data_IF_157049451965
#
_entry.id   IF_157049451965
#
_cell.length_a   1.000
_cell.length_b   1.000
_cell.length_c   1.000
_cell.angle_alpha   90.00
_cell.angle_beta   90.00
_cell.angle_gamma   90.00
#
_symmetry.space_group_name_H-M   'P 1'
#
loop_
_entity.id
_entity.type
_entity.pdbx_description
1 polymer ?
#
# COMPACT_ATOMS: atom_id res chain seq x y z
N UNK A 1 46.12 6.80 7.89
CA UNK A 1 45.43 6.39 9.11
C UNK A 1 43.83 6.62 8.29
N UNK A 2 43.71 5.95 7.35
CA UNK A 2 42.47 5.53 6.31
C UNK A 2 41.16 5.27 7.29
N UNK A 3 40.22 6.44 7.78
CA UNK A 3 38.62 6.00 7.96
C UNK A 3 38.19 5.59 7.21
N UNK A 4 37.82 3.88 7.03
CA UNK A 4 37.09 3.24 6.26
C UNK A 4 35.50 3.05 6.69
N UNK A 5 34.40 4.32 6.18
CA UNK A 5 33.31 3.59 5.98
C UNK A 5 32.66 2.32 5.66
N UNK A 6 32.16 1.78 6.91
CA UNK A 6 31.42 0.53 6.83
C UNK A 6 30.15 0.87 6.19
N UNK A 7 30.14 0.52 5.32
CA UNK A 7 28.58 0.19 4.33
C UNK A 7 28.02 -1.27 4.78
N UNK A 8 27.15 -0.89 6.02
CA UNK A 8 26.53 -2.38 6.34
C UNK A 8 25.33 -2.63 5.04
N UNK A 9 25.11 -3.24 4.24
CA UNK A 9 24.76 -3.76 3.49
C UNK A 9 23.27 -4.31 3.82
N UNK A 10 22.03 -4.45 4.08
CA UNK A 10 21.38 -4.87 4.49
C UNK A 10 20.47 -6.25 3.86
N UNK A 11 21.08 -7.84 3.87
CA UNK A 11 21.16 -8.62 2.93
C UNK A 11 19.95 -9.03 3.58
N UNK A 12 18.73 -8.88 2.32
CA UNK A 12 17.59 -9.74 2.75
C UNK A 12 17.80 -10.93 2.30
N UNK A 13 17.46 -12.16 3.79
CA UNK A 13 17.73 -13.14 3.68
C UNK A 13 16.97 -14.09 2.63
N UNK A 14 15.55 -13.58 2.33
CA UNK A 14 14.93 -14.52 1.51
C UNK A 14 13.56 -13.41 1.16
N UNK A 15 14.13 -12.47 -0.27
CA UNK A 15 13.04 -12.19 -1.19
C UNK A 15 12.45 -13.20 -1.96
N UNK A 16 11.11 -13.47 -1.65
CA UNK A 16 10.54 -13.93 -2.32
C UNK A 16 10.01 -13.26 -3.73
N UNK A 17 11.03 -12.56 -4.09
CA UNK A 17 11.00 -12.29 -5.72
C UNK A 17 10.36 -13.06 -6.75
N UNK A 18 9.05 -13.91 -6.69
CA UNK A 18 8.57 -14.87 -7.60
C UNK A 18 9.01 -13.52 -9.21
N UNK A 19 9.43 -14.00 -9.85
CA UNK A 19 9.19 -12.79 -11.26
C UNK A 19 8.44 -13.72 -12.04
N UNK A 20 7.08 -13.08 -11.90
CA UNK A 20 6.11 -13.05 -13.07
C UNK A 20 6.47 -11.71 -13.73
N UNK A 21 6.97 -12.29 -14.72
CA UNK A 21 7.09 -11.62 -16.18
C UNK A 21 5.69 -11.63 -16.77
N UNK A 22 4.50 -10.70 -16.38
CA UNK A 22 3.46 -10.66 -17.27
C UNK A 22 3.98 -9.92 -18.04
N UNK A 23 3.58 -10.54 -19.64
CA UNK A 23 3.40 -9.89 -20.66
C UNK A 23 4.06 -8.74 -20.96
N UNK A 24 5.00 -7.60 -21.51
CA UNK A 24 5.32 -6.20 -21.41
C UNK A 24 4.14 -5.68 -22.27
N UNK A 25 3.06 -6.16 -22.87
CA UNK A 25 1.77 -5.68 -23.61
C UNK A 25 0.95 -6.01 -22.55
N UNK A 26 1.14 -6.57 -21.72
CA UNK A 26 0.14 -6.56 -19.97
C UNK A 26 -0.44 -4.90 -19.68
N UNK A 27 -1.46 -4.38 -19.76
CA UNK A 27 -1.51 -3.18 -19.33
C UNK A 27 -1.64 -3.00 -17.42
N UNK A 28 -1.16 -4.59 -17.05
CA UNK A 28 -1.68 -4.15 -15.49
C UNK A 28 -0.60 -5.24 -14.78
N UNK A 29 0.60 -4.60 -13.46
CA UNK A 29 0.70 -4.22 -12.52
C UNK A 29 0.17 -3.35 -11.71
N UNK A 30 -0.91 -3.52 -11.40
CA UNK A 30 -0.99 -2.06 -10.39
C UNK A 30 -1.12 -2.65 -9.27
N UNK A 31 -0.91 -2.10 -8.04
CA UNK A 31 -1.27 -1.88 -6.82
C UNK A 31 0.04 -3.13 -5.63
N UNK A 32 -0.14 -2.81 -4.23
CA UNK A 32 0.68 -2.62 -3.48
C UNK A 32 1.17 -3.87 -3.10
N UNK A 33 2.04 -4.00 -3.22
CA UNK A 33 2.76 -5.93 -1.86
C UNK A 33 3.25 -5.05 -0.75
N UNK A 34 2.86 -5.30 0.45
CA UNK A 34 2.68 -5.06 1.60
C UNK A 34 3.77 -6.46 1.63
N UNK A 35 5.36 -6.03 1.85
CA UNK A 35 6.38 -7.28 2.27
C UNK A 35 6.08 -7.31 3.73
N UNK A 36 6.27 -8.52 4.47
CA UNK A 36 6.15 -8.84 6.01
C UNK A 36 7.58 -8.65 6.44
N UNK A 37 8.73 -7.83 6.72
CA UNK A 37 9.78 -8.07 7.13
C UNK A 37 10.06 -9.13 7.39
N UNK A 38 11.56 -9.85 7.04
CA UNK A 38 11.79 -10.87 8.16
C UNK A 38 11.64 -10.43 9.34
N UNK A 39 11.37 -11.26 10.06
CA UNK A 39 11.71 -11.27 11.74
C UNK A 39 13.25 -11.71 11.75
N UNK A 40 13.36 -10.29 12.40
CA UNK A 40 15.23 -10.08 12.96
C UNK A 40 16.13 -11.20 13.62
N UNK A 41 16.72 -11.92 13.16
CA UNK A 41 17.24 -13.25 14.33
C UNK A 41 17.99 -12.42 15.32
N UNK A 42 18.10 -12.87 16.31
CA UNK A 42 18.36 -12.19 17.42
C UNK A 42 20.06 -11.66 17.47
N UNK A 43 20.20 -10.56 17.38
CA UNK A 43 21.78 -9.81 17.35
C UNK A 43 22.17 -8.84 16.86
N UNK A 44 21.17 -8.71 15.12
CA UNK A 44 22.03 -7.11 14.89
C UNK A 44 20.83 -6.09 15.24
N UNK A 45 21.46 -5.18 15.03
CA UNK A 45 20.71 -3.47 15.23
C UNK A 45 19.36 -3.66 14.04
N UNK A 46 18.25 -3.90 14.15
CA UNK A 46 17.10 -4.19 13.47
C UNK A 46 16.40 -3.50 13.36
N UNK A 47 16.63 -2.78 12.09
CA UNK A 47 16.00 -1.61 10.83
C UNK A 47 14.46 -2.67 10.39
N UNK A 48 13.07 -2.15 11.09
CA UNK A 48 11.89 -2.74 10.79
C UNK A 48 11.78 -2.28 9.87
N UNK A 49 12.08 -2.71 8.31
CA UNK A 49 11.76 -2.66 7.29
C UNK A 49 10.28 -2.40 6.88
N UNK A 50 9.68 -1.50 6.46
CA UNK A 50 8.31 -1.57 6.12
C UNK A 50 7.95 -1.30 4.51
N UNK A 51 7.92 -2.52 3.62
CA UNK A 51 8.44 -2.56 2.38
C UNK A 51 6.79 -2.34 1.79
N UNK A 52 6.67 -1.04 1.08
CA UNK A 52 5.45 -1.37 0.22
C UNK A 52 5.91 -1.11 -0.68
N UNK A 53 6.06 -1.83 -1.86
CA UNK A 53 5.72 -2.13 -3.51
C UNK A 53 4.97 -1.77 -4.46
N UNK A 54 4.92 -0.83 -5.40
CA UNK A 54 4.32 -0.11 -5.85
C UNK A 54 5.06 -0.05 -7.62
N UNK A 55 3.87 -0.74 -8.22
CA UNK A 55 4.78 -1.14 -9.84
C UNK A 55 3.80 -0.08 -10.86
N UNK A 56 4.22 0.31 -11.84
CA UNK A 56 3.72 0.83 -13.09
C UNK A 56 4.80 0.47 -13.62
N UNK A 57 4.36 0.40 -15.33
CA UNK A 57 4.74 0.08 -16.27
C UNK A 57 6.19 -0.30 -16.50
N UNK A 58 7.22 0.58 -16.01
CA UNK A 58 8.60 -0.79 -16.10
C UNK A 58 9.34 -0.40 -14.44
N UNK A 59 8.60 0.28 -13.38
CA UNK A 59 9.26 0.21 -12.13
C UNK A 59 8.14 -0.11 -11.46
N UNK A 60 9.23 -0.50 -10.12
CA UNK A 60 8.64 -1.24 -8.66
C UNK A 60 9.22 -0.29 -7.47
N UNK A 61 8.46 0.68 -7.32
CA UNK A 61 9.27 1.38 -5.85
C UNK A 61 8.81 0.44 -4.57
N UNK A 62 10.01 0.33 -4.16
CA UNK A 62 9.97 0.39 -2.62
C UNK A 62 10.68 1.09 -1.58
N UNK A 63 9.64 1.54 -0.55
CA UNK A 63 9.64 2.59 0.58
C UNK A 63 10.03 1.75 1.34
N UNK A 64 10.67 2.56 2.51
CA UNK A 64 10.97 1.07 3.61
C UNK A 64 10.94 2.33 5.04
N UNK A 65 10.81 2.35 6.23
CA UNK A 65 11.28 2.99 7.12
C UNK A 65 12.24 2.40 7.84
N UNK A 66 13.45 2.57 7.94
CA UNK A 66 14.26 2.32 8.63
C UNK A 66 14.15 2.40 10.27
N UNK A 67 14.18 1.38 11.43
CA UNK A 67 14.23 1.88 12.96
C UNK A 67 15.42 1.83 13.57
N UNK A 68 15.99 2.94 13.65
CA UNK A 68 16.64 2.93 14.81
C UNK A 68 16.38 1.83 16.35
N UNK A 69 17.08 0.81 16.53
CA UNK A 69 16.81 -0.20 17.88
C UNK A 69 16.94 0.54 19.07
N UNK A 70 18.42 1.10 19.47
CA UNK A 70 18.61 2.09 20.70
C UNK A 70 17.32 2.77 20.85
N UNK A 71 16.48 3.75 20.33
CA UNK A 71 15.98 5.07 20.12
C UNK A 71 14.76 4.66 19.78
N UNK A 72 14.11 3.56 19.18
CA UNK A 72 13.11 3.23 18.53
C UNK A 72 12.52 4.84 17.93
N UNK A 73 13.31 5.47 17.23
CA UNK A 73 12.85 6.50 16.32
C UNK A 73 13.06 6.15 14.95
N UNK A 74 11.81 6.42 14.29
CA UNK A 74 12.34 6.63 12.86
C UNK A 74 12.44 7.10 12.29
N UNK A 75 13.77 6.57 11.82
CA UNK A 75 14.59 7.40 10.59
C UNK A 75 14.06 7.79 9.18
N UNK A 76 14.40 8.95 8.40
CA UNK A 76 13.95 9.45 7.50
C UNK A 76 13.93 8.34 6.06
N UNK A 77 12.55 7.92 5.26
CA UNK A 77 12.18 7.04 4.68
C UNK A 77 13.49 6.53 3.64
N UNK A 78 13.74 5.55 3.51
CA UNK A 78 14.80 4.95 2.76
C UNK A 78 13.42 4.97 1.03
N UNK A 79 14.08 5.20 -0.19
CA UNK A 79 12.88 4.67 -1.68
C UNK A 79 14.08 4.68 -2.13
N UNK A 80 13.20 3.34 -2.84
CA UNK A 80 14.40 2.36 -3.75
C UNK A 80 13.16 2.07 -5.35
N UNK A 81 14.09 2.13 -6.27
CA UNK A 81 13.20 1.99 -7.35
C UNK A 81 14.28 0.73 -7.80
N UNK A 82 13.13 -0.68 -8.21
CA UNK A 82 13.58 -1.44 -8.76
C UNK A 82 12.83 -1.52 -10.24
N UNK A 83 14.07 -1.78 -11.32
CA UNK A 83 14.00 -2.06 -12.86
C UNK A 83 13.97 -3.23 -13.07
N UNK A 84 13.13 -3.78 -13.35
CA UNK A 84 12.99 -5.06 -13.43
C UNK A 84 13.44 -5.91 -14.33
N UNK A 85 13.26 -5.22 -15.34
CA UNK A 85 14.35 -5.47 -16.75
C UNK A 85 15.76 -5.49 -16.39
N UNK A 86 15.99 -4.90 -15.95
CA UNK A 86 18.14 -4.60 -15.79
C UNK A 86 18.32 -5.86 -14.39
N UNK A 87 17.14 -5.23 -13.45
CA UNK A 87 17.24 -5.88 -11.79
C UNK A 87 18.21 -5.23 -11.17
N UNK A 88 18.14 -3.93 -12.15
CA UNK A 88 18.96 -3.02 -11.16
C UNK A 88 18.08 -2.78 -10.19
N UNK A 89 18.68 -1.80 -8.70
CA UNK A 89 18.24 -1.48 -7.40
C UNK A 89 18.92 -0.44 -7.48
N UNK A 90 18.10 0.87 -7.41
CA UNK A 90 19.07 2.14 -6.98
C UNK A 90 17.94 3.04 -6.01
N UNK A 91 18.84 3.46 -5.27
CA UNK A 91 18.38 4.20 -3.60
C UNK A 91 18.04 5.49 -4.11
N UNK A 92 17.48 6.11 -3.97
CA UNK A 92 16.72 8.16 -4.38
C UNK A 92 17.33 8.02 -2.97
N UNK A 93 18.53 9.29 -3.60
CA UNK A 93 19.16 9.93 -2.67
C UNK A 93 18.49 11.00 -2.20
N UNK A 94 18.20 11.30 -1.08
CA UNK A 94 17.82 13.11 -0.63
C UNK A 94 18.77 13.86 -0.48
N UNK A 95 18.87 14.56 -1.54
CA UNK A 95 20.08 15.57 -1.20
C UNK A 95 20.15 16.81 -1.10
N UNK A 96 18.64 17.39 -0.79
CA UNK A 96 17.85 18.23 0.14
C UNK A 96 17.31 17.86 1.20
N UNK A 97 17.96 17.77 2.41
CA UNK A 97 17.60 17.31 3.46
C UNK A 97 16.46 17.60 4.22
N UNK A 98 15.94 19.09 3.98
CA UNK A 98 14.63 20.12 3.91
C UNK A 98 13.34 19.49 3.58
N UNK A 99 13.42 18.94 2.42
CA UNK A 99 12.76 18.83 1.74
C UNK A 99 12.16 17.17 1.23
N UNK A 100 12.50 16.27 2.62
CA UNK A 100 12.08 14.78 2.92
C UNK A 100 11.00 14.50 3.82
N UNK A 101 10.31 13.06 3.81
CA UNK A 101 9.33 13.05 4.71
C UNK A 101 10.11 12.57 5.32
N UNK A 102 9.54 12.78 6.80
CA UNK A 102 10.32 12.77 8.21
C UNK A 102 10.01 11.01 8.32
N UNK A 103 10.94 10.07 9.10
CA UNK A 103 10.47 9.03 9.59
C UNK A 103 9.48 8.86 9.97
N UNK A 104 8.29 7.85 9.72
CA UNK A 104 6.98 7.53 10.35
C UNK A 104 7.09 6.22 9.96
N UNK A 105 6.02 5.52 11.29
CA UNK A 105 5.50 3.98 11.50
C UNK A 105 3.87 4.19 10.59
N UNK A 106 3.39 2.90 10.42
CA UNK A 106 1.95 2.46 9.81
C UNK A 106 1.65 4.17 8.53
N UNK A 107 2.78 4.80 7.96
CA UNK A 107 2.48 5.03 6.65
C UNK A 107 1.52 4.27 5.86
N UNK A 108 0.95 5.23 4.81
CA UNK A 108 0.56 4.28 3.51
C UNK A 108 1.90 4.30 2.41
N UNK A 109 1.96 3.85 1.93
CA UNK A 109 2.14 4.04 0.22
C UNK A 109 1.74 3.80 -1.02
N UNK A 110 1.18 4.32 -2.00
CA UNK A 110 0.35 3.88 -3.23
C UNK A 110 1.55 5.13 -4.26
N UNK A 111 1.19 4.72 -5.37
CA UNK A 111 1.02 4.99 -6.41
C UNK A 111 0.20 5.82 -7.42
N UNK A 112 -0.21 7.14 -7.25
CA UNK A 112 -1.62 7.57 -8.38
C UNK A 112 -1.04 8.35 -9.31
N UNK A 113 -0.99 7.92 -10.96
CA UNK A 113 -1.06 8.38 -11.61
C UNK A 113 0.67 8.01 -11.79
N UNK A 114 1.16 9.16 -12.33
CA UNK A 114 3.00 8.66 -12.08
C UNK A 114 3.76 9.25 -10.68
N UNK A 115 2.71 10.10 -10.02
CA UNK A 115 3.40 10.20 -8.55
C UNK A 115 3.26 9.51 -7.10
N UNK A 116 4.50 9.10 -6.72
CA UNK A 116 4.81 8.34 -5.69
C UNK A 116 3.66 8.78 -4.26
N UNK A 117 2.81 8.23 -3.34
CA UNK A 117 2.60 9.50 -2.14
C UNK A 117 2.59 8.35 -1.08
N UNK A 118 3.29 9.14 0.20
CA UNK A 118 3.39 8.63 1.18
C UNK A 118 2.37 9.73 2.06
N UNK A 119 1.76 8.89 2.51
CA UNK A 119 0.71 8.97 2.90
C UNK A 119 0.53 8.96 4.76
N UNK A 120 0.35 10.13 6.00
CA UNK A 120 -0.27 9.80 7.67
C UNK A 120 1.04 8.91 7.95
N UNK A 121 0.28 8.10 8.85
CA UNK A 121 1.25 7.72 9.72
C UNK A 121 1.58 7.95 11.05
N UNK A 122 2.28 7.71 11.88
CA UNK A 122 2.61 8.28 13.48
C UNK A 122 4.51 8.26 13.53
N UNK A 123 4.33 9.35 14.44
CA UNK A 123 5.97 9.22 15.30
C UNK A 123 5.48 8.97 16.75
N UNK A 124 6.32 7.93 17.52
CA UNK A 124 6.51 7.68 19.04
C UNK A 124 7.46 8.82 19.82
N UNK A 125 7.05 9.25 20.69
CA UNK A 125 7.61 9.95 21.55
C UNK A 125 7.82 8.99 22.89
N UNK A 126 9.66 9.80 23.07
CA UNK A 126 10.40 8.51 23.88
C UNK A 126 9.86 8.81 25.69
N UNK A 127 8.88 9.07 25.80
CA UNK A 127 8.12 9.52 27.24
C UNK A 127 7.69 8.30 27.81
N UNK A 128 7.26 7.90 28.74
CA UNK A 128 6.97 6.89 29.43
C UNK A 128 5.86 6.28 29.07
N UNK A 129 4.90 7.53 28.88
CA UNK A 129 3.80 7.00 28.48
C UNK A 129 3.86 7.07 26.73
N UNK A 130 3.58 5.87 25.87
CA UNK A 130 3.52 5.92 24.58
C UNK A 130 2.62 7.06 23.82
N UNK A 131 2.67 8.14 23.51
CA UNK A 131 2.36 9.21 23.14
C UNK A 131 2.46 8.88 21.09
N UNK A 132 1.11 8.82 20.34
CA UNK A 132 1.87 8.97 19.18
C UNK A 132 0.97 9.82 18.84
N UNK A 133 1.72 10.90 18.10
CA UNK A 133 2.15 11.87 17.27
C UNK A 133 1.61 11.66 15.91
N UNK A 134 0.42 11.24 15.53
CA UNK A 134 -0.11 11.08 14.17
C UNK A 134 0.07 12.62 13.31
N UNK A 135 0.78 12.00 12.10
CA UNK A 135 1.21 13.14 10.75
C UNK A 135 -0.13 13.25 10.23
N UNK A 136 -0.16 14.84 10.17
CA UNK A 136 -1.27 15.41 9.14
C UNK A 136 -0.95 15.99 7.82
N UNK A 137 -0.02 15.10 7.08
CA UNK A 137 -0.04 15.23 5.70
C UNK A 137 0.51 14.21 4.97
N UNK A 138 0.65 14.65 3.81
CA UNK A 138 0.73 13.61 2.37
C UNK A 138 2.22 14.26 2.08
N UNK A 139 2.99 12.84 1.29
CA UNK A 139 4.43 13.56 0.70
C UNK A 139 4.35 13.13 -0.69
N UNK A 140 4.53 14.12 -1.50
CA UNK A 140 4.06 13.55 -2.96
C UNK A 140 5.44 13.41 -3.88
N UNK A 141 6.05 12.98 -4.63
CA UNK A 141 7.10 13.10 -5.46
C UNK A 141 6.59 12.38 -6.94
N UNK A 142 6.96 13.10 -7.94
CA UNK A 142 6.74 12.78 -9.10
C UNK A 142 7.58 11.62 -9.53
N UNK A 143 7.85 10.39 -10.30
CA UNK A 143 8.12 9.42 -10.21
C UNK A 143 9.04 9.33 -11.31
N UNK A 144 8.80 10.46 -12.95
CA UNK A 144 9.17 10.58 -14.17
C UNK A 144 10.47 11.45 -13.92
N UNK A 145 10.14 12.47 -13.16
CA UNK A 145 11.35 13.60 -12.28
C UNK A 145 12.04 12.72 -11.80
N UNK A 146 12.38 11.87 -10.92
CA UNK A 146 13.38 11.41 -9.95
C UNK A 146 14.64 11.49 -10.41
N UNK A 147 15.39 11.68 -11.47
CA UNK A 147 16.63 11.79 -12.18
C UNK A 147 17.19 13.46 -12.07
N UNK A 148 15.86 14.64 -12.11
CA UNK A 148 15.56 15.55 -11.57
C UNK A 148 15.93 16.01 -10.56
N UNK A 149 16.25 16.91 -9.82
CA UNK A 149 16.36 17.24 -8.61
C UNK A 149 15.20 17.34 -7.71
N UNK A 150 14.14 17.33 -8.17
CA UNK A 150 12.86 17.64 -7.82
C UNK A 150 12.31 17.11 -6.64
N UNK A 151 12.07 18.35 -5.65
CA UNK A 151 11.33 17.56 -4.62
C UNK A 151 10.49 17.22 -4.07
N UNK A 152 10.91 16.77 -2.97
CA UNK A 152 8.84 15.91 -2.59
C UNK A 152 8.36 17.56 -1.91
N UNK A 153 7.31 16.99 -2.30
CA UNK A 153 5.97 18.27 -1.95
C UNK A 153 5.01 17.68 -0.49
N UNK A 154 5.14 18.70 0.23
CA UNK A 154 4.24 18.08 1.94
C UNK A 154 3.22 18.70 1.17
N UNK A 155 1.83 18.18 1.73
CA UNK A 155 0.82 18.23 1.48
C UNK A 155 0.24 18.22 2.44
N UNK A 156 -0.77 19.05 2.78
CA UNK A 156 -1.50 19.05 4.48
C UNK A 156 -2.99 18.44 4.18
N UNK A 157 -3.42 17.54 5.31
CA UNK A 157 -4.80 16.59 5.01
C UNK A 157 -5.33 17.20 6.31
N UNK A 158 -6.77 17.22 6.29
CA UNK A 158 -7.75 17.44 7.12
C UNK A 158 -7.03 16.84 8.28
N UNK A 159 -7.22 17.21 9.45
CA UNK A 159 -6.90 16.60 10.70
C UNK A 159 -7.95 15.63 11.38
N UNK A 160 -8.92 15.81 10.79
CA UNK A 160 -10.22 14.57 11.32
C UNK A 160 -9.81 13.30 10.43
N UNK A 161 -9.17 13.08 9.66
CA UNK A 161 -8.71 12.40 8.60
C UNK A 161 -7.19 11.31 8.67
N UNK A 162 -6.78 11.86 9.82
CA UNK A 162 -4.98 11.42 9.56
C UNK A 162 -5.07 10.80 10.64
N UNK A 163 -6.39 10.58 11.72
CA UNK A 163 -6.16 9.45 12.62
C UNK A 163 -6.75 7.73 11.97
N UNK A 164 -7.36 7.98 10.84
CA UNK A 164 -7.70 7.40 9.55
C UNK A 164 -6.79 6.41 9.12
N UNK A 165 -5.81 7.87 8.64
CA UNK A 165 -4.60 7.22 8.25
C UNK A 165 -3.45 6.22 9.05
N UNK A 166 -3.52 6.96 10.06
CA UNK A 166 -2.34 5.68 10.93
C UNK A 166 -2.81 4.35 11.30
N UNK A 167 -4.55 3.60 11.87
CA UNK A 167 -5.09 3.02 11.66
C UNK A 167 -5.18 2.19 10.99
N UNK A 168 -5.39 1.70 10.29
CA UNK A 168 -5.85 1.07 8.72
C UNK A 168 -4.30 0.52 7.88
N UNK A 169 -4.66 -0.39 7.73
CA UNK A 169 -3.72 -0.91 6.87
C UNK A 169 -3.71 -1.03 5.28
N UNK A 170 -5.03 -1.04 4.66
CA UNK A 170 -5.66 -1.45 3.55
C UNK A 170 -5.29 0.44 2.82
N UNK A 171 -4.58 0.04 1.90
CA UNK A 171 -5.12 1.75 0.90
C UNK A 171 -4.42 1.14 -0.25
N UNK A 172 -4.92 1.76 -1.37
CA UNK A 172 -4.56 1.61 -2.90
C UNK A 172 -4.81 3.13 -3.36
N UNK A 173 -4.65 3.56 -4.96
CA UNK A 173 -4.84 4.31 -5.69
C UNK A 173 -6.13 4.45 -5.80
N UNK A 174 -6.96 5.02 -6.36
CA UNK A 174 -8.17 5.36 -6.94
C UNK A 174 -8.32 6.94 -7.60
N UNK A 175 -8.15 6.61 -8.96
CA UNK A 175 -7.57 7.88 -10.02
C UNK A 175 -6.95 8.37 -9.59
N UNK A 176 -7.25 10.04 -8.98
CA UNK A 176 -6.16 10.81 -8.99
C UNK A 176 -5.92 11.18 -7.06
N UNK A 177 -6.28 10.05 -6.13
CA UNK A 177 -6.64 9.81 -5.08
C UNK A 177 -5.69 9.15 -4.45
N UNK A 178 -5.56 8.71 -3.24
CA UNK A 178 -5.44 7.66 -2.24
C UNK A 178 -6.22 7.08 -1.31
N UNK A 179 -6.80 5.93 -1.37
CA UNK A 179 -8.19 5.40 -1.17
C UNK A 179 -7.37 4.72 -0.04
N UNK A 180 -8.46 4.77 1.18
CA UNK A 180 -8.65 3.81 1.83
C UNK A 180 -9.97 3.14 2.16
N UNK A 181 -10.29 1.89 3.39
CA UNK A 181 -11.02 1.29 3.34
C UNK A 181 -11.07 0.69 5.11
N UNK A 182 -12.12 1.42 5.42
CA UNK A 182 -12.07 0.95 7.55
C UNK A 182 -14.29 0.48 7.32
N UNK A 183 -13.93 -0.28 7.98
CA UNK A 183 -15.97 -1.13 7.28
C UNK A 183 -16.34 -0.76 6.60
N UNK A 184 -16.98 -0.52 6.89
CA UNK A 184 -18.31 0.16 5.77
C UNK A 184 -17.46 1.46 4.95
N UNK A 185 -16.93 2.21 5.18
CA UNK A 185 -16.19 3.43 5.02
C UNK A 185 -15.11 3.48 3.86
N UNK A 186 -15.43 4.36 3.12
CA UNK A 186 -14.33 4.30 2.34
C UNK A 186 -13.79 6.07 2.44
N UNK A 187 -12.48 6.14 2.66
CA UNK A 187 -11.67 7.43 2.36
C UNK A 187 -10.80 7.95 1.22
N UNK A 188 -11.00 9.21 0.99
CA UNK A 188 -10.23 9.28 -0.29
C UNK A 188 -9.28 10.93 -0.07
N UNK A 189 -8.12 10.67 -0.59
CA UNK A 189 -7.58 12.36 -0.40
C UNK A 189 -6.98 11.96 -1.58
N UNK A 190 -7.25 13.25 -1.86
CA UNK A 190 -6.89 13.64 -3.64
C UNK A 190 -5.13 14.26 -3.32
N UNK A 191 -4.37 14.72 -4.55
CA UNK A 191 -2.74 14.62 -5.11
C UNK A 191 -2.90 16.26 -4.07
N UNK A 192 -3.83 16.90 -4.02
CA UNK A 192 -4.73 18.51 -3.55
C UNK A 192 -4.40 18.53 -2.36
N UNK A 193 -4.79 17.78 -0.96
CA UNK A 193 -4.92 17.17 -0.17
C UNK A 193 -6.75 17.07 0.37
N UNK A 194 -7.61 17.34 -0.60
CA UNK A 194 -8.82 17.48 -0.53
C UNK A 194 -8.89 16.18 -0.20
N UNK A 195 -9.94 15.71 0.96
CA UNK A 195 -10.47 14.76 1.59
C UNK A 195 -12.29 14.39 1.27
N UNK A 196 -12.02 13.42 1.05
CA UNK A 196 -13.51 12.54 1.12
C UNK A 196 -14.57 11.51 1.80
N UNK A 197 -15.08 11.53 2.58
CA UNK A 197 -15.80 10.00 2.98
C UNK A 197 -16.88 9.71 2.05
N UNK A 198 -16.90 8.45 1.90
CA UNK A 198 -18.61 7.32 1.52
C UNK A 198 -18.14 6.59 2.13
N UNK A 199 -19.62 6.33 2.36
CA UNK A 199 -20.21 5.45 3.46
C UNK A 199 -20.95 4.31 2.13
N UNK A 200 -20.09 3.20 1.84
CA UNK A 200 -21.13 1.88 1.28
C UNK A 200 -21.86 1.47 1.84
N UNK A 201 -22.66 0.86 0.88
CA UNK A 201 -23.92 -0.05 1.20
C UNK A 201 -23.32 -1.86 0.90
N UNK A 202 -23.73 -2.55 1.98
CA UNK A 202 -23.79 -4.04 1.63
C UNK A 202 -24.76 -4.03 1.12
N UNK A 203 -24.74 -5.72 0.13
CA UNK A 203 -25.54 -6.57 -0.33
C UNK A 203 -26.21 -7.01 0.29
N UNK A 204 -25.52 -7.47 1.82
CA UNK A 204 -26.68 -8.31 2.38
C UNK A 204 -26.37 -7.40 3.89
N UNK A 205 -27.60 -7.33 4.81
CA UNK A 205 -27.72 -6.14 5.67
C UNK A 205 -27.16 -7.40 6.75
N UNK A 206 -26.83 -8.65 6.89
CA UNK A 206 -25.98 -9.12 7.66
C UNK A 206 -24.81 -8.85 7.68
N UNK A 207 -24.25 -8.56 6.67
CA UNK A 207 -22.53 -8.45 6.11
C UNK A 207 -22.22 -6.74 7.45
N UNK A 208 -23.17 -6.43 8.23
CA UNK A 208 -22.32 -5.15 8.74
C UNK A 208 -21.66 -5.02 9.86
N UNK A 209 -21.24 -6.89 10.22
CA UNK A 209 -19.89 -6.55 10.64
C UNK A 209 -18.56 -5.69 10.53
N UNK A 210 -18.38 -5.44 11.44
CA UNK A 210 -16.74 -4.74 11.54
C UNK A 210 -15.84 -5.50 10.78
N UNK A 211 -15.52 -4.78 9.50
CA UNK A 211 -14.80 -5.54 8.63
C UNK A 211 -13.32 -5.00 8.92
N UNK A 212 -12.01 -5.57 9.43
CA UNK A 212 -10.44 -5.72 9.28
C UNK A 212 -10.54 -5.50 7.93
N UNK A 213 -10.29 -4.91 7.26
CA UNK A 213 -9.80 -4.94 5.79
C UNK A 213 -8.10 -5.07 5.47
N UNK A 214 -7.44 -5.89 5.42
CA UNK A 214 -6.04 -6.41 5.02
C UNK A 214 -5.30 -5.48 3.50
N UNK A 215 -5.91 -5.99 2.59
CA UNK A 215 -5.76 -5.72 1.31
C UNK A 215 -6.48 -5.40 0.44
N UNK A 216 -6.17 -4.09 -0.47
CA UNK A 216 -7.30 -3.42 -1.59
C UNK A 216 -6.56 -3.46 -2.71
N UNK A 217 -6.92 -3.83 -3.72
CA UNK A 217 -6.43 -3.82 -5.04
C UNK A 217 -7.57 -3.36 -6.11
N UNK A 218 -7.08 -1.94 -6.81
CA UNK A 218 -7.86 -1.49 -8.11
C UNK A 218 -8.19 -2.15 -9.27
N UNK A 219 -9.32 -2.88 -9.91
CA UNK A 219 -9.84 -3.49 -10.80
C UNK A 219 -10.99 -2.35 -11.55
N UNK A 220 -10.00 -1.04 -12.24
CA UNK A 220 -10.64 -0.31 -12.75
C UNK A 220 -11.48 0.53 -12.00
N UNK A 221 -12.64 0.27 -12.60
CA UNK A 221 -14.06 0.96 -11.57
C UNK A 221 -14.49 0.58 -10.18
N UNK A 222 -13.57 -0.59 -10.44
CA UNK A 222 -14.09 -1.55 -8.75
C UNK A 222 -12.75 -1.78 -8.35
N UNK A 223 -13.34 -2.00 -6.78
CA UNK A 223 -12.10 -2.55 -6.05
C UNK A 223 -12.33 -3.78 -5.51
N UNK A 224 -11.06 -4.47 -5.64
CA UNK A 224 -11.47 -6.22 -4.74
C UNK A 224 -10.61 -5.43 -3.48
N UNK A 225 -11.42 -6.57 -2.39
CA UNK A 225 -11.11 -5.87 -0.79
C UNK A 225 -10.81 -7.11 -0.16
N UNK A 226 -9.60 -7.65 0.46
CA UNK A 226 -9.80 -8.93 1.17
C UNK A 226 -9.59 -8.17 2.27
N UNK A 227 -10.21 -8.73 3.99
CA UNK A 227 -10.29 -8.43 4.65
C UNK A 227 -11.38 -10.08 5.54
N UNK A 228 -11.47 -9.69 6.62
CA UNK A 228 -12.30 -10.98 7.96
C UNK A 228 -13.17 -9.88 8.84
N UNK A 229 -13.72 -10.51 8.98
CA UNK A 229 -14.82 -10.27 10.31
C UNK A 229 -14.28 -10.13 11.51
N UNK A 230 -14.40 -9.20 12.00
CA UNK A 230 -13.60 -9.10 13.68
C UNK A 230 -13.82 -10.21 14.60
N UNK A 231 -14.78 -11.00 13.97
CA UNK A 231 -15.43 -11.85 15.31
C UNK A 231 -15.31 -13.80 14.68
N UNK A 232 -14.98 -14.05 13.53
CA UNK A 232 -14.84 -15.21 13.07
C UNK A 232 -13.44 -14.95 12.56
N UNK A 233 -12.87 -14.59 12.09
CA UNK A 233 -11.72 -14.42 11.36
C UNK A 233 -11.66 -15.01 9.55
N UNK A 234 -12.86 -15.57 9.27
CA UNK A 234 -13.01 -15.80 7.98
C UNK A 234 -12.64 -14.62 6.93
N UNK A 235 -11.70 -15.32 5.94
CA UNK A 235 -11.19 -14.36 4.89
C UNK A 235 -12.26 -13.92 3.71
N UNK A 236 -12.77 -13.10 3.73
CA UNK A 236 -13.88 -12.71 2.73
C UNK A 236 -12.91 -11.95 1.25
N UNK A 237 -13.74 -12.16 0.79
CA UNK A 237 -13.36 -11.13 -0.59
C UNK A 237 -14.60 -10.26 -0.81
N UNK A 238 -14.32 -9.03 -0.72
CA UNK A 238 -15.51 -8.31 -1.55
C UNK A 238 -15.13 -6.98 -2.55
N UNK A 239 -16.11 -7.05 -3.33
CA UNK A 239 -16.09 -6.03 -4.74
C UNK A 239 -16.58 -4.76 -4.16
N UNK A 240 -16.07 -3.54 -4.23
CA UNK A 240 -16.64 -2.05 -4.11
C UNK A 240 -16.85 -1.56 -4.99
N UNK A 241 -18.11 -1.24 -5.73
CA UNK A 241 -18.51 -0.25 -6.49
C UNK A 241 -18.18 1.18 -6.03
N UNK A 242 -16.73 1.84 -6.97
CA UNK A 242 -16.86 3.23 -6.25
C UNK A 242 -17.87 3.98 -7.09
N UNK A 243 -18.62 3.91 -7.75
CA UNK A 243 -19.76 4.40 -8.73
C UNK A 243 -21.49 4.39 -7.46
N UNK A 244 -21.83 3.29 -7.93
CA UNK A 244 -22.72 3.26 -6.73
C UNK A 244 -22.25 3.36 -4.81
N UNK A 245 -21.19 2.70 -4.71
CA UNK A 245 -20.57 2.61 -3.13
C UNK A 245 -21.45 1.33 -2.54
N UNK A 246 -21.58 0.38 -3.33
CA UNK A 246 -22.01 -0.66 -2.80
C UNK A 246 -20.62 -1.77 -2.54
N UNK A 247 -21.13 -2.56 -1.55
CA UNK A 247 -20.04 -3.59 -1.14
C UNK A 247 -20.63 -4.94 -1.82
N UNK A 248 -20.18 -5.89 -2.86
CA UNK A 248 -20.77 -6.84 -3.15
C UNK A 248 -19.77 -8.08 -2.80
N UNK A 249 -20.21 -9.15 -1.57
CA UNK A 249 -19.76 -10.34 -1.16
C UNK A 249 -19.10 -11.16 -2.61
N UNK A 250 -17.56 -11.60 -2.91
CA UNK A 250 -17.68 -12.64 -3.74
C UNK A 250 -17.60 -13.71 -2.91
N UNK A 251 -17.23 -14.69 -3.72
CA UNK A 251 -16.90 -16.32 -3.17
C UNK A 251 -15.73 -16.29 -2.41
N UNK A 252 -15.73 -16.98 -0.94
CA UNK A 252 -14.83 -17.02 0.12
C UNK A 252 -13.71 -17.84 -0.63
N UNK A 253 -12.39 -17.22 -0.43
CA UNK A 253 -11.32 -18.23 -1.40
C UNK A 253 -11.20 -19.19 -0.57
N UNK A 254 -10.29 -20.51 -0.90
CA UNK A 254 -10.24 -21.28 -1.08
C UNK A 254 -9.14 -22.13 0.03
N UNK A 255 -8.59 -21.17 0.74
CA UNK A 255 -8.13 -20.97 2.07
C UNK A 255 -8.10 -19.76 2.60
N UNK A 256 -8.68 -20.09 4.21
CA UNK A 256 -9.32 -18.99 5.30
C UNK A 256 -7.84 -18.39 5.68
N UNK A 257 -7.03 -18.47 5.07
CA UNK A 257 -5.58 -17.83 5.39
C UNK A 257 -5.33 -16.21 5.34
N UNK A 258 -4.97 -15.37 6.02
CA UNK A 258 -4.29 -13.77 5.72
C UNK A 258 -4.21 -13.79 4.30
N UNK A 259 -4.79 -12.95 3.43
CA UNK A 259 -4.10 -12.21 2.46
C UNK A 259 -3.11 -11.15 2.88
N UNK A 260 -2.21 -11.34 2.54
CA UNK A 260 -0.96 -10.23 2.76
C UNK A 260 -0.84 -9.22 1.96
N UNK A 261 -0.86 -9.51 0.67
CA UNK A 261 -1.05 -8.92 -0.64
C UNK A 261 -1.40 -9.68 -1.61
N UNK A 262 -1.98 -8.35 -2.59
CA UNK A 262 -2.29 -9.09 -3.92
C UNK A 262 -2.37 -8.40 -4.54
N UNK A 263 -2.18 -8.69 -6.40
CA UNK A 263 -1.98 -7.69 -7.50
C UNK A 263 -2.87 -8.15 -8.97
N UNK A 264 -2.85 -7.10 -9.61
CA UNK A 264 -3.64 -7.80 -10.55
C UNK A 264 -2.21 -8.31 -11.98
N UNK A 265 -3.22 -9.45 -12.30
CA UNK A 265 -1.77 -9.91 -13.78
C UNK A 265 -2.12 -9.32 -14.58
N UNK A 266 -3.73 -9.46 -14.86
CA UNK A 266 -4.55 -9.10 -15.59
C UNK A 266 -5.66 -8.63 -15.65
N UNK A 267 -6.56 -7.96 -16.37
CA UNK A 267 -7.83 -7.36 -15.98
C UNK A 267 -8.62 -8.81 -15.59
N UNK A 268 -8.83 -9.86 -15.70
CA UNK A 268 -9.41 -11.20 -15.19
C UNK A 268 -8.82 -11.95 -13.94
N UNK A 269 -7.16 -12.05 -13.77
CA UNK A 269 -6.35 -13.05 -13.01
C UNK A 269 -6.09 -11.88 -12.42
N UNK A 270 -6.01 -12.33 -11.07
CA UNK A 270 -4.87 -12.03 -9.92
C UNK A 270 -4.37 -12.94 -9.34
N UNK A 271 -2.60 -12.33 -8.88
CA UNK A 271 -2.06 -13.03 -8.23
C UNK A 271 -2.29 -12.77 -6.42
N UNK A 272 -2.98 -13.66 -5.96
CA UNK A 272 -2.76 -13.56 -4.43
C UNK A 272 -2.14 -14.04 -3.71
N UNK A 273 -1.64 -13.46 -2.60
CA UNK A 273 -0.16 -13.72 -1.93
C UNK A 273 -0.96 -14.42 -0.35
N UNK A 274 -0.73 -15.26 0.19
CA UNK A 274 -1.08 -15.25 1.56
C UNK A 274 0.13 -15.69 2.51
N UNK A 275 0.71 -16.35 3.44
CA UNK A 275 1.45 -16.23 4.60
C UNK A 275 2.25 -17.15 3.90
N UNK A 276 1.76 -18.54 3.50
CA UNK A 276 2.16 -19.88 3.31
C UNK A 276 2.44 -20.25 2.29
N UNK A 277 1.48 -19.52 0.41
CA UNK A 277 1.32 -20.11 -0.49
C UNK A 277 0.93 -18.69 -1.64
N UNK A 278 0.76 -18.88 -2.28
CA UNK A 278 0.18 -17.55 -3.38
C UNK A 278 -0.82 -18.14 -4.15
N UNK A 279 -1.89 -17.83 -4.57
CA UNK A 279 -3.16 -18.16 -5.92
C UNK A 279 -3.04 -17.39 -6.97
N UNK A 280 -3.55 -18.00 -7.73
CA UNK A 280 -3.85 -17.49 -9.23
C UNK A 280 -5.71 -17.12 -9.01
N UNK A 281 -6.33 -16.32 -8.72
CA UNK A 281 -7.35 -15.93 -8.84
C UNK A 281 -8.21 -14.91 -10.07
N UNK A 282 -8.89 -16.22 -10.77
CA UNK A 282 -9.82 -15.54 -12.22
C UNK A 282 -10.66 -14.92 -11.34
N UNK A 283 -10.91 -13.53 -11.69
CA UNK A 283 -12.68 -12.77 -11.82
C UNK A 283 -12.99 -13.21 -12.80
N UNK A 284 -14.60 -12.95 -12.44
CA UNK A 284 -15.36 -13.90 -13.36
C UNK A 284 -15.67 -12.59 -14.16
N UNK A 285 -15.85 -12.76 -15.76
CA UNK A 285 -15.65 -11.70 -16.39
C UNK A 285 -16.98 -10.84 -16.53
N UNK A 286 -18.05 -11.87 -16.05
CA UNK A 286 -19.63 -11.01 -16.13
C UNK A 286 -19.79 -10.04 -14.58
N UNK A 287 -18.56 -9.75 -13.70
CA UNK A 287 -18.53 -9.21 -12.86
C UNK A 287 -18.42 -7.41 -13.36
N UNK A 288 -17.22 -7.87 -14.96
CA UNK A 288 -17.73 -6.36 -15.36
C UNK A 288 -18.63 -5.95 -16.81
N UNK A 289 -19.30 -7.01 -16.65
CA UNK A 289 -20.68 -6.64 -17.72
C UNK A 289 -22.15 -6.54 -17.19
N UNK A 290 -21.74 -6.63 -15.78
CA UNK A 290 -23.27 -6.58 -14.91
C UNK A 290 -23.57 -5.00 -14.65
N UNK A 291 -22.12 -3.90 -14.85
CA UNK A 291 -22.24 -2.67 -14.70
C UNK A 291 -22.00 -1.86 -16.24
N UNK A 292 -21.66 -2.42 -17.32
CA UNK A 292 -21.21 -1.60 -18.44
C UNK A 292 -22.84 -1.03 -18.89
N UNK A 293 -23.93 -2.01 -18.76
CA UNK A 293 -25.13 -1.70 -19.50
C UNK A 293 -25.37 -0.25 -18.82
N UNK A 294 -25.06 -0.05 -17.77
CA UNK A 294 -25.68 1.50 -17.06
C UNK A 294 -25.32 2.61 -18.14
N UNK A 295 -23.84 2.29 -19.11
CA UNK A 295 -23.73 3.89 -19.70
C UNK A 295 -24.15 4.22 -21.20
N UNK A 296 -25.01 3.07 -20.90
CA UNK A 296 -25.90 3.60 -23.05
C UNK A 296 -27.25 4.14 -22.48
N UNK A 297 -28.03 4.64 -21.67
CA UNK A 297 -28.84 5.01 -21.30
C UNK A 297 -28.41 6.80 -21.04
#
# INVERSE_FOLDING_TARGET
>A
MLCGTISSSVRYTSSLSSRYTVDPTSLALTDVVQLVPPLAERGDTHSLVYPVLTSDYNQTVLVTTPVLVETHQPSPLEVRLFYPDSGEMRLLQNQNHTQWPQGRFGHSVVVVGETLVVVGGFITTRDTIRRYHVLREMWCVDLYSLDSTVPWICVPIEATFADIFCSVRTGCNIRDSVARFFGQHYLSVSLTGSTSITRGVYDDPLSSKVMAWNVAVSVGPFMCLFGSPEEDGTVCVYMYDIVSGDFTQYMPLPFPDEVTSACMLNPTTMLVVHRERTLVVELDPELFERFTDGLNQ
#
